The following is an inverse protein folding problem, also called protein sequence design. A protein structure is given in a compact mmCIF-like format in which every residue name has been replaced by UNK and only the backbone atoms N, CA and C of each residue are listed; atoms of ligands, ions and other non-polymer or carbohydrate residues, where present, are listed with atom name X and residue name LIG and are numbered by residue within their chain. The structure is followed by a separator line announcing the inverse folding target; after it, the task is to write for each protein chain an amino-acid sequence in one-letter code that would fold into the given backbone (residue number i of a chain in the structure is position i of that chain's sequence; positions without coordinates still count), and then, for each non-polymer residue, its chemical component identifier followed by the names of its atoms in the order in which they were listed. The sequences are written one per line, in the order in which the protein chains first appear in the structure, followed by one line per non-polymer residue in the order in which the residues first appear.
data_IF_826484084912
#
_entry.id   IF_826484084912
#
_cell.length_a   1.000
_cell.length_b   1.000
_cell.length_c   1.000
_cell.angle_alpha   90.00
_cell.angle_beta   90.00
_cell.angle_gamma   90.00
#
_symmetry.space_group_name_H-M   'P 1'
#
loop_
_entity.id
_entity.type
_entity.pdbx_description
1 polymer ?
#
# COMPACT_ATOMS: atom_id res chain seq x y z
N UNK A 1 11.16 -13.07 21.31
CA UNK A 1 10.70 -13.01 19.92
C UNK A 1 11.65 -11.70 19.28
N UNK A 2 12.28 -11.82 18.41
CA UNK A 2 13.32 -11.07 17.91
C UNK A 2 12.88 -10.27 16.62
N UNK A 3 12.92 -9.45 16.48
CA UNK A 3 12.18 -8.45 15.05
C UNK A 3 13.20 -7.82 14.38
N UNK A 4 13.15 -7.80 12.81
CA UNK A 4 13.89 -7.77 11.78
C UNK A 4 13.03 -6.55 11.04
N UNK A 5 14.19 -5.49 10.28
CA UNK A 5 13.63 -4.94 9.13
C UNK A 5 13.69 -5.80 7.67
N UNK A 6 12.57 -5.92 7.10
CA UNK A 6 12.61 -6.41 5.88
C UNK A 6 13.53 -6.27 4.80
N UNK A 7 14.33 -5.40 5.14
CA UNK A 7 16.04 -5.01 4.41
C UNK A 7 17.10 -6.04 4.45
N UNK A 8 16.91 -6.71 6.11
CA UNK A 8 17.09 -8.31 6.40
C UNK A 8 17.10 -9.16 5.76
N UNK A 9 16.40 -9.39 5.33
CA UNK A 9 15.62 -10.69 4.48
C UNK A 9 16.73 -10.91 3.12
N UNK A 10 16.82 -12.27 3.16
CA UNK A 10 17.67 -12.87 1.71
C UNK A 10 16.58 -12.47 0.56
N UNK A 11 16.99 -12.97 -0.86
CA UNK A 11 15.82 -13.41 -1.55
C UNK A 11 15.20 -14.42 -1.36
N UNK A 12 15.21 -15.18 -0.46
CA UNK A 12 14.52 -16.55 -0.36
C UNK A 12 14.10 -16.63 1.11
N UNK A 13 13.41 -15.25 1.74
CA UNK A 13 13.00 -14.74 2.65
C UNK A 13 13.25 -15.51 3.39
N UNK A 14 14.85 -15.24 4.18
CA UNK A 14 15.50 -15.85 4.80
C UNK A 14 16.16 -14.49 6.00
N UNK A 15 16.08 -14.62 7.48
CA UNK A 15 16.47 -13.66 7.57
C UNK A 15 18.54 -13.84 7.67
N UNK A 16 19.24 -12.76 7.24
CA UNK A 16 20.62 -13.08 6.45
C UNK A 16 21.24 -12.94 7.71
N UNK A 17 22.63 -13.90 8.36
CA UNK A 17 22.95 -14.32 9.23
C UNK A 17 23.73 -12.89 10.29
N UNK A 18 23.98 -12.18 9.22
CA UNK A 18 24.73 -11.16 9.94
C UNK A 18 23.80 -9.75 10.25
N UNK A 19 22.57 -10.18 10.40
CA UNK A 19 21.03 -9.45 10.57
C UNK A 19 21.10 -9.08 12.18
N UNK A 20 20.95 -7.63 12.09
CA UNK A 20 20.84 -7.09 13.38
C UNK A 20 19.50 -6.95 13.61
N UNK A 21 18.66 -7.28 14.88
CA UNK A 21 16.83 -7.33 15.40
C UNK A 21 17.40 -5.93 15.55
N UNK A 22 16.06 -4.95 15.00
CA UNK A 22 15.67 -3.81 15.80
C UNK A 22 14.85 -3.48 16.92
N UNK A 23 14.91 -4.82 17.35
CA UNK A 23 14.37 -4.96 19.04
C UNK A 23 13.47 -6.27 18.84
N UNK A 24 13.41 -6.54 20.54
CA UNK A 24 12.95 -8.33 21.23
C UNK A 24 12.24 -7.82 22.01
N UNK A 25 11.21 -8.47 22.17
CA UNK A 25 10.23 -9.09 23.07
C UNK A 25 9.57 -10.10 23.34
N UNK A 26 9.06 -10.11 24.66
CA UNK A 26 8.55 -11.36 25.03
C UNK A 26 7.78 -12.07 24.80
N UNK A 27 6.83 -11.03 24.01
CA UNK A 27 5.15 -10.91 23.43
C UNK A 27 5.25 -11.61 22.54
N UNK A 28 4.35 -12.41 22.03
CA UNK A 28 4.01 -12.66 20.26
C UNK A 28 3.64 -11.68 19.88
N UNK A 29 3.40 -11.45 18.23
CA UNK A 29 3.25 -10.41 17.39
C UNK A 29 2.27 -11.19 16.28
N UNK A 30 2.03 -10.50 15.27
CA UNK A 30 0.68 -11.14 14.95
C UNK A 30 0.73 -10.56 13.07
N UNK A 31 0.76 -11.33 11.99
CA UNK A 31 1.01 -10.36 11.27
C UNK A 31 -0.19 -9.42 10.64
N UNK A 32 0.20 -7.89 10.61
CA UNK A 32 -0.51 -6.69 10.81
C UNK A 32 -0.88 -5.76 11.89
N UNK A 33 -0.06 -6.08 13.29
CA UNK A 33 0.20 -5.41 14.37
C UNK A 33 1.20 -4.57 13.56
N UNK A 34 1.05 -3.48 14.41
CA UNK A 34 1.97 -2.31 14.31
C UNK A 34 2.24 -1.69 15.55
N UNK A 35 3.62 -1.72 15.12
CA UNK A 35 4.60 -1.59 16.51
C UNK A 35 5.33 -0.15 16.56
N UNK A 36 5.55 0.13 17.45
CA UNK A 36 6.58 1.14 17.42
C UNK A 36 7.77 0.74 18.29
N UNK A 37 8.92 1.31 17.07
CA UNK A 37 10.02 1.32 17.63
C UNK A 37 11.52 2.60 17.25
N UNK A 38 11.63 2.61 18.27
CA UNK A 38 12.76 3.96 18.54
C UNK A 38 12.06 5.23 17.87
N UNK A 39 10.79 5.33 18.15
CA UNK A 39 9.29 6.57 18.06
C UNK A 39 9.24 5.91 16.38
N UNK A 40 9.31 5.20 15.73
CA UNK A 40 9.04 4.84 14.13
C UNK A 40 8.34 3.82 14.44
N UNK A 41 6.93 3.50 13.50
CA UNK A 41 5.64 3.16 13.28
C UNK A 41 6.52 1.97 12.31
N UNK A 42 6.40 0.46 12.28
CA UNK A 42 6.49 -0.41 11.74
C UNK A 42 5.18 -1.16 11.79
N UNK A 43 5.21 -1.96 10.41
CA UNK A 43 3.55 -3.30 10.51
C UNK A 43 4.50 -4.47 10.44
N UNK A 44 3.64 -5.62 10.97
CA UNK A 44 4.47 -7.04 10.89
C UNK A 44 3.79 -7.79 9.88
N UNK A 45 4.89 -8.02 8.96
CA UNK A 45 4.57 -8.42 7.38
C UNK A 45 4.68 -9.66 7.43
N UNK A 46 5.58 -10.48 7.94
CA UNK A 46 5.74 -12.04 8.54
C UNK A 46 6.17 -12.39 9.79
N UNK A 47 6.15 -13.53 10.34
CA UNK A 47 6.21 -14.05 11.39
C UNK A 47 6.48 -15.68 11.20
N UNK A 48 7.93 -15.81 11.83
CA UNK A 48 8.48 -17.01 11.98
C UNK A 48 8.06 -17.81 13.58
N UNK A 49 6.93 -18.37 13.93
CA UNK A 49 6.82 -18.51 15.03
C UNK A 49 8.05 -19.63 16.06
N UNK A 50 8.08 -21.02 14.97
CA UNK A 50 9.18 -22.18 15.18
C UNK A 50 10.60 -21.40 15.83
N UNK A 51 10.95 -19.84 14.52
CA UNK A 51 12.03 -19.67 14.71
C UNK A 51 12.22 -18.02 15.77
N UNK A 52 11.03 -17.86 16.36
CA UNK A 52 10.64 -16.79 17.68
C UNK A 52 11.16 -15.44 16.88
N UNK A 53 10.71 -15.62 15.69
CA UNK A 53 11.46 -13.79 15.20
C UNK A 53 10.04 -13.49 14.29
N UNK A 54 10.06 -12.07 13.70
CA UNK A 54 9.30 -11.69 13.31
C UNK A 54 9.70 -10.78 12.24
N UNK A 55 9.26 -10.13 10.73
CA UNK A 55 10.22 -9.50 9.66
C UNK A 55 8.86 -8.01 9.84
N UNK A 56 9.27 -6.41 9.97
CA UNK A 56 8.58 -5.63 9.87
C UNK A 56 8.87 -4.67 8.68
N UNK A 57 8.38 -4.53 8.20
CA UNK A 57 8.35 -2.85 7.02
C UNK A 57 7.79 -1.50 7.99
N UNK A 58 9.03 -0.61 7.78
CA UNK A 58 8.97 0.52 8.37
C UNK A 58 8.09 1.43 7.21
N UNK A 59 7.06 2.04 8.13
CA UNK A 59 5.79 2.41 7.58
C UNK A 59 6.13 4.58 7.55
N UNK A 60 5.79 5.12 6.43
CA UNK A 60 5.91 6.36 6.15
C UNK A 60 5.15 7.49 6.19
N UNK A 61 4.94 6.80 8.01
CA UNK A 61 4.12 8.01 8.66
C UNK A 61 4.73 8.07 10.06
N UNK A 62 4.25 9.39 10.80
CA UNK A 62 4.79 9.22 11.98
C UNK A 62 4.31 8.87 13.29
N UNK A 63 2.84 8.58 13.06
CA UNK A 63 1.47 8.48 14.02
C UNK A 63 0.83 7.37 13.16
N UNK A 64 0.52 6.19 13.74
CA UNK A 64 -0.85 5.87 13.13
C UNK A 64 -2.22 6.37 13.63
N UNK A 65 -3.16 7.18 12.65
CA UNK A 65 -3.67 8.15 13.47
C UNK A 65 -5.60 7.11 13.06
N UNK A 66 -5.88 7.54 14.58
CA UNK A 66 -7.30 7.40 14.35
C UNK A 66 -8.66 7.49 13.47
N UNK A 67 -8.17 8.57 13.13
CA UNK A 67 -9.10 9.63 12.28
C UNK A 67 -8.51 10.23 10.71
N UNK A 68 -7.56 9.23 10.06
CA UNK A 68 -6.90 9.94 9.13
C UNK A 68 -7.53 10.61 7.73
N UNK A 69 -6.71 11.33 6.99
CA UNK A 69 -7.43 11.69 6.13
C UNK A 69 -8.04 11.06 4.64
N UNK A 70 -9.00 11.41 4.17
CA UNK A 70 -9.04 10.69 3.05
C UNK A 70 -8.48 10.63 2.06
N UNK A 71 -8.32 9.93 1.31
CA UNK A 71 -7.02 10.10 -0.23
C UNK A 71 -7.66 9.90 -1.11
N UNK A 72 -7.87 11.78 -2.32
CA UNK A 72 -8.80 11.44 -3.24
C UNK A 72 -7.45 11.74 -4.28
N UNK A 73 -7.82 11.28 -5.55
CA UNK A 73 -6.85 11.84 -6.99
C UNK A 73 -6.16 11.35 -6.86
N UNK A 74 -5.66 9.61 -6.22
CA UNK A 74 -4.22 9.05 -6.19
C UNK A 74 -4.16 8.16 -6.98
N UNK A 75 -3.23 7.91 -7.39
CA UNK A 75 -2.87 7.10 -8.98
C UNK A 75 -3.25 6.08 -8.78
N UNK A 76 -2.58 5.05 -7.61
CA UNK A 76 -3.12 4.16 -6.92
C UNK A 76 -3.80 4.01 -6.04
N UNK A 77 -4.16 3.05 -5.41
CA UNK A 77 -4.99 3.19 -3.99
C UNK A 77 -3.88 2.90 -2.82
N UNK A 78 -4.41 4.18 -2.29
CA UNK A 78 -3.69 4.31 -0.73
C UNK A 78 -4.50 4.06 0.21
N UNK A 79 -3.61 3.29 1.28
CA UNK A 79 -4.60 3.08 2.54
C UNK A 79 -4.36 4.87 3.50
N UNK A 80 -5.55 5.09 3.82
CA UNK A 80 -5.46 6.38 4.64
C UNK A 80 -4.98 6.37 6.35
N UNK A 81 -4.36 4.77 6.62
CA UNK A 81 -3.76 5.10 7.88
C UNK A 81 -2.78 4.56 8.15
N UNK A 82 -1.97 3.49 6.84
CA UNK A 82 -0.42 3.53 6.98
C UNK A 82 0.14 4.23 5.52
N UNK A 83 -0.74 4.88 4.72
CA UNK A 83 -0.25 5.11 3.39
C UNK A 83 0.36 4.57 2.48
N UNK A 84 0.54 3.24 3.05
CA UNK A 84 0.64 2.10 1.85
C UNK A 84 0.23 1.84 0.09
N UNK A 85 1.16 2.16 -0.47
CA UNK A 85 0.29 1.91 -2.54
C UNK A 85 -0.15 0.81 -2.60
N UNK A 86 -1.50 0.69 -3.10
CA UNK A 86 -1.21 -0.81 -3.40
C UNK A 86 -2.29 -0.57 -5.12
N UNK A 87 -1.48 -1.42 -6.04
CA UNK A 87 -1.18 -0.97 -7.59
C UNK A 87 -3.31 -1.82 -7.74
N UNK A 88 -4.18 -1.07 -8.30
CA UNK A 88 -5.78 -1.57 -8.63
C UNK A 88 -6.26 -2.31 -9.44
N UNK A 89 -4.82 -2.78 -10.63
CA UNK A 89 -5.01 -2.86 -11.91
C UNK A 89 -5.65 -3.95 -11.96
N UNK A 90 -5.59 -4.97 -10.78
CA UNK A 90 -6.64 -6.20 -11.18
C UNK A 90 -7.47 -6.21 -10.16
N UNK A 91 -7.36 -5.15 -9.23
CA UNK A 91 -9.02 -5.28 -8.44
C UNK A 91 -10.30 -4.50 -8.94
N UNK A 92 -11.14 -5.21 -8.02
CA UNK A 92 -12.47 -4.50 -8.26
C UNK A 92 -12.38 -2.43 -8.58
N UNK A 93 -13.71 -2.32 -9.04
CA UNK A 93 -13.59 -0.61 -8.85
C UNK A 93 -14.17 -0.45 -7.95
N UNK A 94 -14.41 -1.09 -6.86
CA UNK A 94 -14.83 -0.64 -5.56
C UNK A 94 -14.99 -1.88 -4.66
N UNK A 95 -14.52 -0.64 -3.38
CA UNK A 95 -14.79 -2.37 -2.33
C UNK A 95 -15.08 -1.10 -1.16
N UNK A 96 -16.21 -1.48 -0.39
CA UNK A 96 -16.51 -0.89 0.58
C UNK A 96 -16.03 -1.21 2.11
N UNK A 97 -15.17 -2.40 1.98
CA UNK A 97 -14.96 -2.96 2.88
C UNK A 97 -13.42 -3.51 2.64
N UNK A 98 -12.44 -2.88 2.49
CA UNK A 98 -11.17 -3.52 1.97
C UNK A 98 -10.11 -3.89 3.30
N UNK A 99 -9.72 -4.97 3.29
CA UNK A 99 -8.42 -4.79 4.49
C UNK A 99 -6.91 -4.44 4.21
N UNK A 100 -6.23 -3.69 4.27
CA UNK A 100 -5.21 -3.19 4.25
C UNK A 100 -3.93 -4.29 4.45
N UNK A 101 -3.51 -4.78 3.28
CA UNK A 101 -2.37 -6.04 3.35
C UNK A 101 -0.99 -5.44 4.25
N UNK A 102 -1.15 -4.13 4.02
CA UNK A 102 0.46 -3.79 5.12
C UNK A 102 -0.09 -3.41 7.07
N UNK A 103 -1.36 -2.78 6.89
CA UNK A 103 -1.24 -2.27 8.26
C UNK A 103 -3.03 -3.13 9.13
N UNK A 104 -3.57 -4.24 8.01
CA UNK A 104 -4.61 -5.15 8.45
C UNK A 104 -5.99 -3.63 8.55
N UNK A 105 -5.70 -2.42 8.62
CA UNK A 105 -6.87 -1.44 8.96
C UNK A 105 -7.70 -1.59 7.66
N UNK A 106 -9.06 -0.84 8.15
CA UNK A 106 -10.20 -1.81 6.86
C UNK A 106 -10.33 -0.17 6.24
N UNK A 107 -10.79 0.04 4.79
CA UNK A 107 -11.19 1.45 4.41
C UNK A 107 -12.17 0.97 3.16
N UNK A 108 -12.71 1.92 2.63
CA UNK A 108 -13.54 1.89 0.79
C UNK A 108 -12.49 2.42 0.32
N UNK A 109 -12.53 2.16 -1.22
CA UNK A 109 -12.28 3.01 -2.00
C UNK A 109 -12.90 2.64 -3.45
N UNK A 110 -12.89 3.56 -4.36
CA UNK A 110 -13.84 3.36 -5.43
C UNK A 110 -12.83 4.05 -6.60
N UNK A 111 -12.66 3.40 -8.06
CA UNK A 111 -12.27 4.10 -8.99
C UNK A 111 -13.03 4.88 -9.76
N UNK A 112 -11.94 6.53 -9.87
CA UNK A 112 -12.60 7.17 -10.71
C UNK A 112 -12.08 7.30 -11.83
N UNK A 113 -12.65 7.26 -13.22
CA UNK A 113 -12.40 6.75 -14.66
C UNK A 113 -12.73 8.14 -15.23
N UNK A 114 -11.72 8.90 -15.56
CA UNK A 114 -12.25 10.18 -16.94
C UNK A 114 -12.37 9.72 -18.04
N UNK A 115 -13.49 9.66 -19.19
CA UNK A 115 -14.05 9.91 -20.32
C UNK A 115 -13.39 10.85 -20.91
N UNK A 116 -12.39 10.57 -22.12
CA UNK A 116 -11.73 11.81 -22.95
C UNK A 116 -11.35 10.98 -24.09
N UNK A 117 -11.80 12.27 -24.89
CA UNK A 117 -12.01 11.73 -26.66
C UNK A 117 -10.72 12.87 -26.92
N UNK A 118 -10.10 12.08 -28.47
CA UNK A 118 -9.24 12.32 -29.09
C UNK A 118 -10.05 12.13 -30.75
N UNK A 119 -9.89 13.68 -31.22
CA UNK A 119 -10.32 13.60 -32.83
C UNK A 119 -9.04 14.15 -33.61
N UNK A 120 -8.65 13.65 -34.89
CA UNK A 120 -7.88 13.99 -35.88
C UNK A 120 -8.64 14.15 -36.98
N UNK A 121 -8.28 15.51 -37.96
CA UNK A 121 -8.74 15.45 -39.32
C UNK A 121 -8.14 14.40 -40.08
N UNK A 122 -9.46 13.80 -41.14
CA UNK A 122 -9.15 12.99 -41.94
C UNK A 122 -8.79 13.73 -43.45
N UNK A 123 -10.01 14.37 -43.93
CA UNK A 123 -10.06 14.88 -45.01
C UNK A 123 -11.83 15.80 -45.16
N UNK A 124 -11.63 17.01 -45.63
CA UNK A 124 -12.31 17.88 -45.71
C UNK A 124 -13.69 17.67 -46.75
N UNK A 125 -14.59 18.09 -46.30
CA UNK A 125 -15.88 18.17 -47.40
C UNK A 125 -15.19 18.97 -48.34
N UNK A 126 -15.42 18.54 -49.39
CA UNK A 126 -14.96 19.65 -50.85
C UNK A 126 -16.10 20.19 -51.63
N UNK A 127 -17.36 19.67 -50.85
CA UNK A 127 -18.28 19.49 -52.21
C UNK A 127 -19.16 20.59 -51.37
N UNK A 128 -18.73 21.59 -50.54
CA UNK A 128 -19.53 23.24 -50.53
C UNK A 128 -19.82 23.50 -51.44
N UNK A 129 -21.49 23.94 -51.53
CA UNK A 129 -22.28 24.30 -52.07
C UNK A 129 -22.97 25.68 -51.37
N UNK A 130 -21.89 26.85 -52.36
CA UNK A 130 -22.58 28.47 -52.70
C UNK A 130 -23.92 28.90 -52.62
N UNK A 131 -24.60 29.30 -52.02
CA UNK A 131 -26.07 29.82 -52.48
C UNK A 131 -26.48 31.29 -52.20
N UNK A 132 -26.40 31.49 -53.14
CA UNK A 132 -26.15 33.46 -53.27
C UNK A 132 -28.11 34.05 -52.95
#
# INVERSE_FOLDING_TARGET
MKIYDKSELTGFFEVKPTAQPLAETKENVYIGDILRIDCKLYSVCMVAARSRYAVVNKLNIIEFPDNPKEQVGTNEIVCPYCLEQTEGFEMDDSDDDYECPCCASRFSYQREVIVAYNSQPISKNENILEME
#
